data_IF_288256611900
#
_entry.id   IF_288256611900
#
_cell.length_a   1.000
_cell.length_b   1.000
_cell.length_c   1.000
_cell.angle_alpha   90.00
_cell.angle_beta   90.00
_cell.angle_gamma   90.00
#
_symmetry.space_group_name_H-M   'P 1'
#
loop_
_entity.id
_entity.type
_entity.pdbx_description
1 polymer ?
#
# COMPACT_ATOMS: atom_id res chain seq x y z
N UNK A 1 29.42 58.79 -18.75
CA UNK A 1 29.69 57.06 -18.24
C UNK A 1 28.93 56.41 -18.84
N UNK A 2 29.39 55.51 -19.98
CA UNK A 2 29.21 54.12 -20.69
C UNK A 2 29.12 53.25 -20.22
N UNK A 3 28.07 52.21 -20.09
CA UNK A 3 28.42 51.12 -19.22
C UNK A 3 28.44 50.21 -20.20
N UNK A 4 29.46 48.88 -20.91
CA UNK A 4 28.91 48.35 -21.99
C UNK A 4 28.66 46.83 -21.06
N UNK A 5 27.42 46.57 -21.86
CA UNK A 5 27.14 45.03 -21.05
C UNK A 5 27.81 44.09 -21.99
N UNK A 6 28.60 43.11 -21.66
CA UNK A 6 29.04 41.73 -22.34
C UNK A 6 28.30 40.55 -22.24
N UNK A 7 27.73 40.15 -23.60
CA UNK A 7 27.45 39.20 -23.56
C UNK A 7 27.77 37.80 -23.64
N UNK A 8 27.61 36.97 -22.85
CA UNK A 8 28.13 35.49 -23.19
C UNK A 8 27.02 34.59 -23.33
N UNK A 9 27.77 34.18 -24.80
CA UNK A 9 26.78 33.13 -25.08
C UNK A 9 27.22 31.87 -24.20
N UNK A 10 26.75 30.99 -23.67
CA UNK A 10 26.78 29.74 -23.29
C UNK A 10 25.89 28.76 -24.39
N UNK A 11 26.86 27.97 -25.30
CA UNK A 11 26.65 26.86 -26.22
C UNK A 11 25.80 25.45 -25.23
N UNK A 12 24.51 25.26 -25.67
CA UNK A 12 24.27 23.66 -24.62
C UNK A 12 24.21 23.02 -26.12
N UNK A 13 25.40 22.03 -25.96
CA UNK A 13 25.68 20.83 -26.24
C UNK A 13 24.44 19.56 -26.26
N UNK A 14 23.50 18.98 -26.92
CA UNK A 14 22.90 18.06 -26.93
C UNK A 14 23.23 16.86 -27.33
N UNK A 15 23.94 15.87 -26.11
CA UNK A 15 23.98 14.83 -26.28
C UNK A 15 22.63 13.85 -26.74
N UNK A 16 22.02 13.35 -27.79
CA UNK A 16 21.06 12.26 -28.24
C UNK A 16 21.98 10.97 -27.73
N UNK A 17 21.74 10.62 -26.88
CA UNK A 17 21.63 8.91 -26.80
C UNK A 17 20.27 8.44 -27.38
N UNK A 18 20.75 7.63 -28.48
CA UNK A 18 19.86 7.13 -29.66
C UNK A 18 20.07 5.49 -28.52
N UNK A 19 18.72 4.98 -28.04
CA UNK A 19 18.80 3.37 -27.71
C UNK A 19 18.18 2.71 -28.87
N UNK A 20 19.04 2.06 -30.11
CA UNK A 20 18.53 1.36 -31.21
C UNK A 20 17.94 -0.15 -30.59
N UNK A 21 17.31 -0.90 -30.93
CA UNK A 21 16.69 -2.54 -31.15
C UNK A 21 18.17 -3.00 -31.33
N UNK A 22 19.00 -4.21 -30.61
CA UNK A 22 19.25 -4.98 -31.18
C UNK A 22 18.82 -6.08 -31.43
N UNK A 23 18.47 -6.87 -32.54
CA UNK A 23 18.19 -7.74 -33.00
C UNK A 23 19.38 -8.45 -33.33
N UNK A 24 19.70 -9.98 -32.56
CA UNK A 24 21.44 -10.37 -32.79
C UNK A 24 20.88 -11.75 -32.58
N UNK A 25 20.37 -12.72 -33.42
CA UNK A 25 20.60 -14.74 -33.74
C UNK A 25 21.77 -14.50 -33.46
N UNK A 26 22.20 -15.69 -32.92
CA UNK A 26 23.29 -16.06 -33.61
C UNK A 26 23.96 -17.38 -32.21
N UNK A 27 24.06 -18.54 -32.65
CA UNK A 27 24.39 -19.66 -31.62
C UNK A 27 25.74 -19.69 -32.11
N UNK A 28 26.14 -20.88 -31.30
CA UNK A 28 28.02 -21.32 -30.97
C UNK A 28 28.19 -21.75 -29.97
N UNK A 29 28.13 -22.92 -29.50
CA UNK A 29 29.20 -24.33 -29.24
C UNK A 29 29.96 -23.70 -27.89
N UNK A 30 30.06 -24.60 -26.54
CA UNK A 30 31.06 -25.16 -25.21
C UNK A 30 31.87 -24.60 -25.23
N UNK A 31 32.41 -24.19 -24.41
CA UNK A 31 33.31 -25.35 -23.37
C UNK A 31 33.45 -24.69 -22.18
N UNK A 32 33.58 -26.22 -21.43
CA UNK A 32 33.74 -26.58 -19.99
C UNK A 32 34.28 -26.39 -18.83
N UNK A 33 34.21 -25.99 -17.66
CA UNK A 33 35.01 -26.57 -15.93
C UNK A 33 34.79 -25.11 -15.45
N UNK A 34 34.49 -25.76 -14.25
CA UNK A 34 34.34 -24.68 -13.00
C UNK A 34 33.17 -24.81 -12.33
N UNK A 35 33.40 -25.79 -11.08
CA UNK A 35 32.10 -26.38 -10.25
C UNK A 35 32.10 -25.24 -9.10
N UNK A 36 31.19 -24.68 -9.33
CA UNK A 36 30.26 -23.80 -8.21
C UNK A 36 28.69 -23.78 -7.80
N UNK A 37 28.70 -25.20 -6.66
CA UNK A 37 26.95 -25.08 -6.43
C UNK A 37 26.67 -24.36 -5.75
N UNK A 38 25.81 -23.70 -6.34
CA UNK A 38 24.88 -22.87 -5.64
C UNK A 38 23.74 -23.00 -6.84
N UNK A 39 23.08 -23.92 -6.12
CA UNK A 39 21.62 -23.89 -6.53
C UNK A 39 20.58 -23.29 -6.10
N UNK A 40 20.39 -22.02 -6.40
CA UNK A 40 19.55 -20.97 -6.34
C UNK A 40 18.48 -21.24 -7.32
N UNK A 41 17.61 -21.78 -7.06
CA UNK A 41 16.32 -21.53 -8.32
C UNK A 41 15.67 -20.25 -7.97
N UNK A 42 15.82 -19.57 -9.44
CA UNK A 42 15.37 -18.64 -9.56
C UNK A 42 13.68 -18.45 -8.88
N UNK A 43 13.73 -17.35 -8.30
CA UNK A 43 12.48 -17.51 -7.49
C UNK A 43 12.12 -17.03 -8.65
N UNK A 44 10.54 -17.07 -9.23
CA UNK A 44 9.83 -17.18 -10.34
C UNK A 44 9.14 -15.19 -9.62
N UNK A 45 9.91 -14.22 -10.08
CA UNK A 45 9.11 -12.76 -10.09
C UNK A 45 8.11 -12.80 -10.24
N UNK A 46 6.49 -12.83 -9.73
CA UNK A 46 5.60 -12.79 -9.88
C UNK A 46 5.30 -11.07 -10.55
N UNK A 47 5.00 -11.01 -11.18
CA UNK A 47 4.66 -9.35 -11.64
C UNK A 47 3.88 -8.83 -10.58
N UNK A 48 4.21 -8.02 -9.69
CA UNK A 48 3.47 -7.45 -8.98
C UNK A 48 2.69 -6.28 -9.73
N UNK A 49 1.46 -6.63 -10.05
CA UNK A 49 0.48 -5.37 -10.70
C UNK A 49 -0.04 -4.39 -9.35
N UNK A 50 -0.03 -2.84 -10.04
CA UNK A 50 -0.46 -1.93 -9.06
C UNK A 50 -1.65 -1.81 -9.40
N UNK A 51 -2.74 -1.43 -8.42
CA UNK A 51 -3.99 -1.05 -8.16
C UNK A 51 -4.24 0.10 -9.36
N UNK A 52 -5.16 0.66 -9.71
CA UNK A 52 -4.78 1.91 -10.50
C UNK A 52 -5.33 3.29 -9.51
N UNK A 53 -5.04 4.29 -10.25
CA UNK A 53 -6.17 5.58 -9.48
C UNK A 53 -6.77 5.47 -8.96
N UNK A 54 -8.46 4.22 -9.20
CA UNK A 54 -9.68 4.83 -9.64
C UNK A 54 -10.29 6.10 -9.86
N UNK A 55 -9.68 7.01 -10.60
CA UNK A 55 -10.21 8.36 -11.42
C UNK A 55 -11.10 7.81 -12.50
N UNK A 56 -12.23 7.96 -12.13
CA UNK A 56 -13.62 7.84 -12.94
C UNK A 56 -14.29 8.85 -13.90
N UNK A 57 -13.36 10.34 -13.43
CA UNK A 57 -13.79 11.85 -13.85
C UNK A 57 -12.83 12.69 -14.60
N UNK A 58 -13.51 12.65 -15.99
CA UNK A 58 -12.39 14.10 -17.17
C UNK A 58 -13.01 15.18 -16.54
N UNK A 59 -12.10 16.50 -16.50
CA UNK A 59 -12.61 17.61 -15.87
C UNK A 59 -12.00 18.36 -17.58
N UNK A 60 -13.09 19.70 -17.47
CA UNK A 60 -12.43 20.99 -18.41
C UNK A 60 -12.86 22.18 -17.54
N UNK A 61 -12.06 23.27 -17.87
CA UNK A 61 -12.54 24.41 -16.87
C UNK A 61 -14.26 25.08 -16.86
N UNK A 62 -14.79 24.19 -17.19
CA UNK A 62 -16.13 24.26 -17.35
C UNK A 62 -16.70 23.44 -16.57
N UNK A 63 -15.89 22.29 -15.77
CA UNK A 63 -16.46 21.06 -15.01
C UNK A 63 -16.54 19.90 -15.03
N UNK A 64 -17.43 18.59 -15.10
CA UNK A 64 -17.32 17.30 -15.84
C UNK A 64 -17.51 17.21 -17.17
N UNK A 65 -16.40 16.04 -17.91
CA UNK A 65 -16.82 16.42 -18.95
C UNK A 65 -16.70 14.70 -19.26
N UNK A 66 -17.17 14.00 -20.78
CA UNK A 66 -16.82 12.99 -21.32
C UNK A 66 -15.18 12.56 -21.36
N UNK A 67 -15.06 11.29 -20.94
CA UNK A 67 -13.64 11.06 -20.78
C UNK A 67 -13.06 10.61 -22.43
N UNK A 68 -13.99 11.02 -23.40
CA UNK A 68 -13.43 10.39 -24.77
C UNK A 68 -13.79 11.94 -25.19
N UNK A 69 -13.57 13.12 -24.48
CA UNK A 69 -13.44 14.58 -25.40
C UNK A 69 -12.54 14.36 -25.74
N UNK A 70 -12.12 14.67 -27.10
CA UNK A 70 -10.83 15.33 -27.95
C UNK A 70 -10.47 16.52 -27.43
N UNK A 71 -11.13 17.27 -26.68
CA UNK A 71 -10.45 19.08 -26.47
C UNK A 71 -9.82 19.04 -25.05
N UNK A 72 -9.57 18.13 -24.36
CA UNK A 72 -8.79 17.48 -23.11
C UNK A 72 -8.54 16.55 -22.75
N UNK A 73 -7.48 16.06 -23.79
CA UNK A 73 -6.88 14.86 -23.66
C UNK A 73 -5.67 14.55 -22.85
N UNK A 74 -5.42 12.71 -22.43
CA UNK A 74 -4.03 12.59 -21.30
C UNK A 74 -4.84 12.64 -20.17
N UNK A 75 -6.18 13.01 -19.54
CA UNK A 75 -6.20 12.94 -18.41
C UNK A 75 -6.50 11.43 -17.85
N UNK A 76 -6.11 10.59 -17.02
CA UNK A 76 -6.20 9.94 -15.84
C UNK A 76 -6.98 8.93 -16.23
N UNK A 77 -8.20 9.29 -15.96
CA UNK A 77 -9.34 8.34 -16.10
C UNK A 77 -10.01 8.19 -17.57
N UNK A 78 -8.84 8.70 -18.52
CA UNK A 78 -8.43 7.61 -20.18
C UNK A 78 -8.07 6.58 -20.44
N UNK A 79 -7.67 6.25 -19.03
CA UNK A 79 -6.68 4.84 -19.05
C UNK A 79 -6.42 4.00 -18.09
N UNK A 80 -5.64 2.73 -18.53
CA UNK A 80 -5.91 2.22 -17.32
C UNK A 80 -6.81 1.44 -16.37
N UNK A 81 -6.99 0.30 -15.75
CA UNK A 81 -8.22 -0.23 -15.42
C UNK A 81 -9.29 0.74 -15.02
N UNK A 82 -9.16 1.89 -14.51
CA UNK A 82 -10.56 3.09 -14.10
C UNK A 82 -11.28 2.81 -15.60
N UNK A 83 -10.42 3.19 -16.46
CA UNK A 83 -10.98 3.27 -17.44
C UNK A 83 -11.83 2.30 -18.28
N UNK A 84 -11.11 1.31 -17.93
CA UNK A 84 -11.65 -0.25 -18.79
C UNK A 84 -12.85 -1.13 -18.02
N UNK A 85 -12.41 -1.31 -16.44
CA UNK A 85 -13.30 -1.94 -15.72
C UNK A 85 -13.95 -1.07 -14.40
N UNK A 86 -14.79 -0.60 -14.81
CA UNK A 86 -15.57 0.31 -14.00
C UNK A 86 -16.87 -0.22 -13.09
N UNK A 87 -16.49 -1.92 -13.14
CA UNK A 87 -17.00 -2.68 -12.27
C UNK A 87 -17.20 -2.22 -10.91
N UNK A 88 -18.75 -1.90 -10.04
CA UNK A 88 -18.71 -2.24 -8.93
C UNK A 88 -18.81 -3.08 -8.12
N UNK A 89 -19.08 -4.43 -8.23
CA UNK A 89 -19.74 -5.23 -7.72
C UNK A 89 -18.25 -6.40 -7.22
N UNK A 90 -17.28 -6.16 -7.48
CA UNK A 90 -15.84 -6.77 -6.60
C UNK A 90 -14.94 -5.11 -6.14
N UNK A 91 -15.09 -4.24 -6.99
CA UNK A 91 -13.93 -2.72 -6.01
C UNK A 91 -15.07 -1.67 -6.99
N UNK A 92 -14.60 -0.44 -6.68
CA UNK A 92 -14.86 0.81 -7.54
C UNK A 92 -13.73 1.30 -8.47
N UNK A 93 -13.76 1.59 -9.56
CA UNK A 93 -13.06 1.89 -10.62
C UNK A 93 -11.74 1.33 -10.68
N UNK A 94 -11.60 -0.01 -11.34
CA UNK A 94 -10.67 -0.62 -11.88
C UNK A 94 -9.91 -1.35 -10.46
N UNK A 95 -10.26 -1.06 -9.06
CA UNK A 95 -10.15 -2.14 -8.16
C UNK A 95 -10.86 -3.66 -8.31
N UNK A 96 -10.25 -4.48 -7.53
CA UNK A 96 -11.53 -5.94 -8.01
C UNK A 96 -11.06 -6.63 -6.34
N UNK A 97 -11.78 -6.82 -5.50
CA UNK A 97 -11.68 -7.49 -4.37
C UNK A 97 -12.79 -8.82 -4.16
N UNK A 98 -11.83 -9.84 -3.32
CA UNK A 98 -12.49 -10.86 -2.60
C UNK A 98 -12.91 -11.00 -1.06
N UNK A 99 -13.74 -11.36 -0.44
CA UNK A 99 -13.63 -11.11 0.76
C UNK A 99 -13.48 -12.81 1.25
N UNK A 100 -12.99 -12.54 2.21
CA UNK A 100 -12.25 -14.30 2.92
C UNK A 100 -12.63 -14.29 4.23
N UNK A 101 -13.58 -15.80 4.29
CA UNK A 101 -13.48 -16.23 5.83
C UNK A 101 -12.27 -16.44 6.43
N UNK A 102 -12.56 -16.62 7.81
CA UNK A 102 -11.43 -16.50 8.82
C UNK A 102 -10.47 -17.96 8.41
N UNK A 103 -11.16 -18.72 7.42
CA UNK A 103 -10.11 -20.37 7.14
C UNK A 103 -9.09 -19.59 5.83
N UNK A 104 -9.78 -18.40 4.76
CA UNK A 104 -9.23 -18.18 3.72
C UNK A 104 -10.14 -18.40 2.92
N UNK A 105 -11.32 -19.08 2.88
CA UNK A 105 -12.01 -19.06 1.66
C UNK A 105 -13.11 -18.17 1.03
N UNK A 106 -13.55 -17.81 -0.49
CA UNK A 106 -13.69 -16.83 -0.69
C UNK A 106 -15.06 -16.77 -0.58
N UNK A 107 -15.83 -15.66 0.11
CA UNK A 107 -17.49 -15.70 0.32
C UNK A 107 -18.17 -14.82 -1.31
N UNK A 108 -19.14 -14.91 -1.23
CA UNK A 108 -19.56 -13.85 -2.38
C UNK A 108 -19.58 -12.09 -1.61
N UNK A 109 -19.78 -11.57 -2.81
CA UNK A 109 -20.03 -10.16 -2.18
C UNK A 109 -21.00 -9.42 -1.57
N UNK A 110 -22.02 -10.47 -1.65
CA UNK A 110 -22.68 -9.62 -0.33
C UNK A 110 -22.44 -10.09 0.98
N UNK A 111 -21.61 -11.05 1.04
CA UNK A 111 -21.31 -11.48 2.61
C UNK A 111 -21.49 -10.12 3.31
N UNK A 112 -22.23 -10.41 4.59
CA UNK A 112 -21.66 -9.22 5.78
C UNK A 112 -20.70 -8.60 7.34
N UNK A 113 -19.94 -10.29 7.20
CA UNK A 113 -19.16 -10.72 8.25
C UNK A 113 -17.91 -11.46 6.85
N UNK A 114 -16.56 -10.64 6.90
CA UNK A 114 -15.42 -11.39 6.80
C UNK A 114 -14.17 -11.31 7.53
N UNK A 115 -13.19 -11.61 7.42
CA UNK A 115 -12.08 -11.84 8.16
C UNK A 115 -10.45 -11.01 7.13
N UNK A 116 -10.30 -11.31 6.11
CA UNK A 116 -9.58 -10.85 5.12
C UNK A 116 -10.30 -10.08 3.54
N UNK A 117 -9.40 -9.58 3.13
CA UNK A 117 -9.79 -9.23 1.65
C UNK A 117 -8.57 -9.42 1.08
N UNK A 118 -8.72 -10.38 -0.10
CA UNK A 118 -7.90 -10.97 -1.59
C UNK A 118 -8.00 -9.43 -2.19
N UNK A 119 -7.04 -8.78 -2.17
CA UNK A 119 -7.03 -7.35 -4.03
C UNK A 119 -6.52 -8.56 -4.79
N UNK A 120 -7.78 -8.70 -5.98
CA UNK A 120 -7.38 -9.54 -6.92
C UNK A 120 -6.78 -8.60 -8.17
N UNK A 121 -6.27 -7.64 -8.26
CA UNK A 121 -5.40 -7.19 -8.83
C UNK A 121 -3.96 -7.09 -8.70
N UNK A 122 -3.27 -7.15 -7.59
CA UNK A 122 -2.39 -7.59 -6.73
C UNK A 122 -1.67 -8.50 -6.63
N UNK A 123 -2.56 -9.61 -6.00
CA UNK A 123 -2.74 -11.11 -5.52
C UNK A 123 -2.38 -10.69 -3.53
N UNK A 124 -2.54 -9.69 -3.25
CA UNK A 124 -2.02 -9.43 -1.85
C UNK A 124 -3.31 -9.85 -1.30
N UNK A 125 -2.98 -10.01 0.09
CA UNK A 125 -4.03 -10.34 0.47
C UNK A 125 -4.11 -9.48 2.07
N UNK A 126 -5.21 -8.46 2.49
CA UNK A 126 -5.40 -7.42 3.53
C UNK A 126 -6.23 -8.15 4.50
N UNK A 127 -5.69 -8.14 5.91
CA UNK A 127 -6.32 -8.25 7.34
C UNK A 127 -7.35 -7.31 7.04
N UNK A 128 -8.77 -7.61 7.42
CA UNK A 128 -10.01 -6.96 7.54
C UNK A 128 -9.99 -6.50 9.44
N UNK A 129 -10.21 -5.71 9.77
CA UNK A 129 -10.59 -5.23 11.07
C UNK A 129 -11.45 -5.32 11.72
N UNK A 130 -11.43 -5.96 13.11
CA UNK A 130 -12.74 -6.04 13.91
C UNK A 130 -13.35 -4.34 14.36
N UNK A 131 -14.10 -4.49 14.02
CA UNK A 131 -15.35 -3.54 14.10
C UNK A 131 -16.00 -3.45 15.44
N UNK A 132 -16.52 -4.42 16.12
CA UNK A 132 -17.76 -4.89 16.83
C UNK A 132 -16.96 -4.23 18.45
N UNK A 133 -16.85 -2.87 18.51
CA UNK A 133 -16.77 -2.44 19.97
C UNK A 133 -17.12 -3.51 21.60
N UNK A 134 -17.85 -4.33 20.91
CA UNK A 134 -17.64 -5.76 22.21
C UNK A 134 -16.73 -6.43 22.44
N UNK A 135 -16.01 -6.50 21.32
CA UNK A 135 -14.51 -6.95 21.52
C UNK A 135 -13.40 -6.35 21.64
N UNK A 136 -13.36 -5.05 22.05
CA UNK A 136 -11.81 -4.29 22.03
C UNK A 136 -11.44 -4.72 23.39
N UNK A 137 -11.80 -5.40 24.60
CA UNK A 137 -11.27 -5.91 25.27
C UNK A 137 -10.84 -6.78 25.30
N UNK A 138 -11.05 -7.95 24.66
CA UNK A 138 -10.67 -8.84 24.13
C UNK A 138 -9.59 -9.82 22.55
N UNK A 139 -10.24 -8.23 21.78
CA UNK A 139 -9.56 -9.05 20.52
C UNK A 139 -8.22 -7.78 20.12
N UNK A 140 -7.39 -8.46 19.72
CA UNK A 140 -6.02 -7.64 19.71
C UNK A 140 -6.47 -6.61 18.41
N UNK A 141 -7.32 -7.22 17.47
CA UNK A 141 -7.58 -6.92 16.17
C UNK A 141 -7.88 -6.15 16.20
N UNK A 142 -8.81 -5.53 17.07
CA UNK A 142 -9.74 -4.04 17.25
C UNK A 142 -9.52 -3.25 16.70
N UNK A 143 -10.10 -2.26 15.96
CA UNK A 143 -9.91 -1.32 14.75
C UNK A 143 -9.22 0.12 15.73
N UNK A 144 -9.81 -0.16 17.43
CA UNK A 144 -9.61 1.54 17.99
C UNK A 144 -8.34 1.09 18.40
N UNK A 145 -7.65 -0.26 18.44
CA UNK A 145 -6.15 0.03 18.87
C UNK A 145 -4.94 0.68 18.37
N UNK A 146 -3.88 1.02 18.25
CA UNK A 146 -3.17 1.78 18.17
C UNK A 146 -1.76 1.33 18.68
N UNK A 147 -0.58 1.25 18.08
CA UNK A 147 0.91 0.87 18.13
C UNK A 147 1.89 1.91 17.30
N UNK A 148 2.72 1.46 18.73
CA UNK A 148 4.42 2.15 18.45
C UNK A 148 4.82 1.26 17.48
N UNK A 149 5.37 1.62 16.46
CA UNK A 149 6.56 1.28 15.30
C UNK A 149 7.64 0.58 15.94
N UNK A 150 7.55 -0.65 15.78
CA UNK A 150 9.00 -1.45 16.38
C UNK A 150 9.86 -2.61 15.68
N UNK A 151 10.84 -2.67 15.48
CA UNK A 151 11.03 -4.25 14.57
C UNK A 151 12.24 -4.14 15.02
N UNK A 152 13.06 -5.54 15.75
CA UNK A 152 13.95 -6.05 16.24
C UNK A 152 14.90 -6.60 15.30
N UNK A 153 14.37 -6.65 13.49
CA UNK A 153 15.38 -7.59 12.45
C UNK A 153 16.23 -6.10 12.54
N UNK A 154 17.58 -6.28 12.98
CA UNK A 154 18.75 -5.19 12.43
C UNK A 154 18.59 -5.38 10.90
N UNK A 155 18.30 -5.81 9.94
CA UNK A 155 18.26 -5.86 8.55
C UNK A 155 17.12 -5.20 8.01
N UNK A 156 16.50 -4.79 8.67
CA UNK A 156 15.28 -4.60 7.68
C UNK A 156 14.56 -2.72 8.68
N UNK A 157 15.31 -2.59 9.78
CA UNK A 157 14.67 -1.68 11.22
C UNK A 157 15.28 -0.29 10.64
N UNK A 158 16.37 -0.20 9.72
CA UNK A 158 16.93 1.18 9.36
C UNK A 158 18.23 1.53 10.62
N UNK A 159 18.40 0.30 11.33
CA UNK A 159 19.57 0.88 12.21
C UNK A 159 18.93 1.91 13.73
N UNK A 160 17.29 1.45 13.76
CA UNK A 160 16.63 1.84 14.97
C UNK A 160 15.52 1.12 15.30
N UNK A 161 15.25 0.22 16.36
CA UNK A 161 14.22 -0.79 16.33
C UNK A 161 13.20 -0.32 16.34
N UNK A 162 13.00 1.04 17.03
CA UNK A 162 11.73 2.02 17.54
C UNK A 162 11.52 1.64 18.81
N UNK A 163 10.07 1.87 19.77
CA UNK A 163 9.54 2.27 20.88
C UNK A 163 8.44 1.33 21.17
N UNK A 164 8.70 0.87 22.41
CA UNK A 164 8.07 -0.29 23.18
C UNK A 164 7.49 0.20 24.52
N UNK A 165 7.21 1.61 24.88
CA UNK A 165 7.16 1.91 26.15
C UNK A 165 5.32 1.90 26.41
N UNK A 166 4.53 1.61 25.36
CA UNK A 166 3.23 1.42 25.50
C UNK A 166 2.11 0.54 25.43
N UNK A 167 2.10 -0.07 27.00
CA UNK A 167 1.25 -0.97 27.36
C UNK A 167 -0.18 -0.82 27.07
N UNK A 168 -0.79 0.22 26.89
CA UNK A 168 -2.40 0.56 27.18
C UNK A 168 -3.12 1.05 26.25
N UNK A 169 -2.49 1.31 24.72
CA UNK A 169 -2.80 1.87 23.48
C UNK A 169 -3.61 0.60 23.02
N UNK A 170 -3.53 -0.89 23.45
CA UNK A 170 -4.48 -1.97 22.79
C UNK A 170 -4.72 -2.75 23.99
N UNK A 171 -4.96 -2.28 24.78
CA UNK A 171 -6.03 -2.79 26.14
C UNK A 171 -4.97 -3.66 27.08
N UNK A 172 -3.66 -4.26 27.00
CA UNK A 172 -2.95 -5.11 28.20
C UNK A 172 -3.42 -6.26 26.66
N UNK A 173 -3.70 -6.51 25.94
CA UNK A 173 -4.07 -7.80 25.02
C UNK A 173 -2.79 -8.33 24.11
N UNK A 174 -1.50 -7.34 24.09
CA UNK A 174 -0.16 -7.97 23.87
C UNK A 174 0.93 -7.90 25.27
N UNK A 175 2.06 -8.24 24.82
CA UNK A 175 3.21 -8.36 25.61
C UNK A 175 3.27 -6.56 25.53
N UNK A 176 3.58 -6.23 24.21
CA UNK A 176 4.04 -4.82 23.61
C UNK A 176 2.57 -4.52 22.80
N UNK A 177 2.66 -3.08 22.93
CA UNK A 177 1.58 -2.44 22.00
C UNK A 177 2.63 -2.09 20.76
N UNK A 178 3.02 -3.05 19.93
CA UNK A 178 3.74 -2.53 18.96
C UNK A 178 3.44 -3.12 17.36
N UNK A 179 3.85 -2.78 16.46
CA UNK A 179 3.72 -3.48 14.79
C UNK A 179 4.41 -4.91 15.38
N UNK A 180 5.41 -5.00 15.73
CA UNK A 180 5.98 -6.26 15.38
C UNK A 180 5.17 -7.56 17.09
N UNK A 181 4.75 -6.88 17.58
CA UNK A 181 4.45 -8.04 18.89
C UNK A 181 2.29 -8.33 18.03
N UNK A 182 1.89 -7.20 17.31
CA UNK A 182 0.69 -7.22 16.26
C UNK A 182 0.70 -8.28 15.47
N UNK A 183 1.96 -8.32 15.01
CA UNK A 183 2.06 -9.10 13.39
C UNK A 183 2.44 -11.02 13.91
N UNK A 184 3.20 -10.92 15.31
CA UNK A 184 3.81 -11.92 16.11
C UNK A 184 2.37 -12.90 16.02
N UNK A 185 1.57 -12.03 17.15
CA UNK A 185 0.13 -12.33 17.37
C UNK A 185 -0.56 -12.90 16.25
N UNK A 186 -0.73 -11.98 15.24
CA UNK A 186 -1.39 -12.39 14.14
C UNK A 186 -1.33 -13.75 13.48
N UNK A 187 0.01 -14.17 13.46
CA UNK A 187 0.76 -15.21 12.51
C UNK A 187 0.14 -16.45 13.57
N UNK A 188 0.29 -16.09 14.54
CA UNK A 188 0.08 -17.57 16.10
C UNK A 188 -1.34 -17.97 15.71
N UNK A 189 -2.09 -16.92 15.75
CA UNK A 189 -3.75 -16.99 15.62
C UNK A 189 -3.95 -17.68 14.10
N UNK A 190 -3.11 -17.62 13.41
CA UNK A 190 -3.08 -18.03 11.22
C UNK A 190 -4.36 -17.38 10.84
N UNK A 191 -4.82 -16.30 11.36
CA UNK A 191 -5.75 -15.46 10.62
C UNK A 191 -5.90 -15.44 8.84
N UNK A 192 -7.14 -15.99 8.42
CA UNK A 192 -7.30 -16.54 6.70
C UNK A 192 -6.29 -17.67 6.97
N UNK A 193 -5.96 -19.04 7.67
CA UNK A 193 -5.29 -19.98 7.29
C UNK A 193 -4.01 -19.25 6.88
N UNK A 194 -3.45 -18.52 6.74
CA UNK A 194 -2.11 -17.41 6.82
C UNK A 194 -1.16 -17.55 8.04
N UNK A 195 -0.15 -17.67 8.15
CA UNK A 195 1.03 -17.07 9.14
C UNK A 195 1.97 -16.70 8.68
N UNK A 196 2.11 -16.18 7.50
CA UNK A 196 3.17 -14.84 6.83
C UNK A 196 2.58 -13.88 6.88
N UNK A 197 2.07 -13.38 7.72
CA UNK A 197 1.58 -11.72 7.82
C UNK A 197 2.77 -11.09 8.01
N UNK A 198 2.75 -9.57 7.53
CA UNK A 198 3.53 -8.61 7.69
C UNK A 198 2.92 -7.35 7.59
N UNK A 199 4.02 -6.45 8.19
CA UNK A 199 3.60 -5.23 7.74
C UNK A 199 3.69 -4.67 6.28
N UNK A 200 2.81 -3.97 5.61
CA UNK A 200 2.95 -3.40 4.65
C UNK A 200 3.99 -2.90 4.52
N UNK A 201 4.25 -2.45 3.05
CA UNK A 201 5.43 -1.22 2.60
C UNK A 201 5.07 -0.12 2.31
N UNK A 202 5.07 1.00 2.35
CA UNK A 202 4.67 2.08 1.97
C UNK A 202 3.97 1.91 0.55
N UNK A 203 4.55 1.34 -0.14
CA UNK A 203 3.91 1.62 -1.59
C UNK A 203 2.80 0.32 -1.57
N UNK A 204 2.81 -0.68 -1.05
CA UNK A 204 1.35 -1.42 -1.04
C UNK A 204 0.34 -0.68 -0.21
N UNK A 205 0.60 -0.04 0.80
CA UNK A 205 -0.34 0.29 1.53
C UNK A 205 -0.64 1.61 0.53
N UNK A 206 -0.35 2.25 0.39
CA UNK A 206 -0.46 3.46 -0.52
C UNK A 206 -1.44 3.13 -1.58
N UNK A 207 -1.21 1.73 -2.89
CA UNK A 207 -1.57 1.56 -3.75
C UNK A 207 -3.29 1.07 -3.23
N UNK A 208 -3.45 0.69 -1.92
CA UNK A 208 -5.24 0.49 -1.69
C UNK A 208 -5.74 2.24 -1.80
N UNK A 209 -5.65 3.33 -2.28
CA UNK A 209 -5.66 4.34 -1.74
C UNK A 209 -6.34 4.47 -3.38
N UNK A 210 -7.85 4.87 -3.46
CA UNK A 210 -8.98 5.37 -4.40
C UNK A 210 -8.72 6.99 -4.66
N UNK A 211 -8.25 7.11 -5.17
CA UNK A 211 -8.40 9.12 -5.72
C UNK A 211 -9.99 9.15 -5.81
N UNK A 212 -10.85 8.58 -6.43
CA UNK A 212 -12.14 9.14 -6.73
C UNK A 212 -13.23 9.63 -5.46
N UNK A 213 -12.86 8.47 -4.04
CA UNK A 213 -12.99 8.21 -2.80
C UNK A 213 -12.74 9.82 -2.16
N UNK A 214 -13.66 10.09 -1.37
CA UNK A 214 -13.44 11.34 -0.03
C UNK A 214 -13.97 10.93 1.08
N UNK A 215 -12.90 10.62 2.03
CA UNK A 215 -13.10 10.01 3.31
C UNK A 215 -13.96 8.87 3.92
N UNK A 216 -13.01 7.96 4.47
CA UNK A 216 -11.55 7.33 3.55
C UNK A 216 -11.07 7.12 2.13
N UNK A 217 -10.38 7.66 1.44
CA UNK A 217 -9.87 7.34 -0.15
C UNK A 217 -9.22 5.36 0.07
N UNK A 218 -10.02 4.47 0.29
CA UNK A 218 -10.48 3.27 0.31
C UNK A 218 -11.44 2.45 -0.03
N UNK A 219 -11.76 1.64 -0.43
CA UNK A 219 -12.82 0.85 -0.86
C UNK A 219 -13.93 0.66 0.34
N UNK A 220 -14.73 1.64 0.68
CA UNK A 220 -15.15 1.60 1.86
C UNK A 220 -16.89 2.65 1.68
N UNK A 221 -18.05 1.77 1.75
CA UNK A 221 -19.34 1.98 1.62
C UNK A 221 -19.72 2.53 3.20
N UNK A 222 -20.58 3.91 3.47
CA UNK A 222 -21.00 4.24 4.49
C UNK A 222 -22.67 3.49 4.38
N UNK A 223 -23.13 3.25 3.34
CA UNK A 223 -24.10 2.29 3.16
C UNK A 223 -23.83 1.09 3.10
N UNK A 224 -23.37 0.34 4.08
CA UNK A 224 -22.94 -0.85 4.16
C UNK A 224 -24.70 -1.48 4.22
N UNK A 225 -25.59 -1.63 4.73
CA UNK A 225 -26.74 -2.16 5.20
C UNK A 225 -27.81 -2.17 3.71
N UNK A 226 -27.68 -1.29 3.05
CA UNK A 226 -27.89 -1.32 1.24
C UNK A 226 -27.31 -1.34 0.06
N UNK A 227 -26.12 -1.32 0.30
CA UNK A 227 -25.14 -1.73 -0.52
C UNK A 227 -23.74 -2.74 0.24
N UNK A 228 -23.80 -3.34 0.61
CA UNK A 228 -23.02 -4.77 1.00
C UNK A 228 -21.95 -5.03 0.26
N UNK A 229 -22.34 -5.33 -1.30
CA UNK A 229 -20.97 -5.62 -1.97
C UNK A 229 -20.12 -4.62 -2.83
N UNK A 230 -20.12 -3.01 -1.66
CA UNK A 230 -19.66 -2.19 -2.48
C UNK A 230 -18.25 -2.06 -1.00
N UNK A 231 -18.71 -2.57 0.00
CA UNK A 231 -17.58 -2.85 0.86
C UNK A 231 -16.62 -3.77 1.38
N UNK A 232 -15.53 -3.56 0.99
CA UNK A 232 -14.63 -4.51 1.28
C UNK A 232 -13.62 -4.70 2.67
N UNK A 233 -13.60 -3.28 2.81
CA UNK A 233 -12.65 -2.93 4.37
C UNK A 233 -13.46 -2.44 5.49
N UNK A 234 -13.80 -3.08 6.52
CA UNK A 234 -14.09 -2.55 7.69
C UNK A 234 -13.54 -1.03 8.52
N UNK A 235 -13.58 0.13 7.80
CA UNK A 235 -12.83 0.81 8.46
C UNK A 235 -13.74 1.92 9.18
N UNK A 236 -14.06 2.07 10.47
CA UNK A 236 -15.15 3.04 11.18
C UNK A 236 -13.76 3.76 11.55
N UNK A 237 -14.24 5.00 11.34
CA UNK A 237 -13.77 6.60 12.31
C UNK A 237 -12.36 6.72 11.09
N UNK A 238 -12.83 8.58 11.07
CA UNK A 238 -12.06 9.28 11.11
C UNK A 238 -10.35 9.61 10.80
N UNK A 239 -9.51 8.97 11.32
CA UNK A 239 -8.19 8.80 11.48
C UNK A 239 -7.39 7.73 11.19
N UNK A 240 -7.42 7.73 10.25
CA UNK A 240 -7.07 6.23 9.04
C UNK A 240 -5.52 6.55 8.71
N UNK A 241 -4.72 6.50 10.00
CA UNK A 241 -3.03 6.57 9.75
C UNK A 241 -2.27 4.97 10.05
N UNK A 242 -2.34 4.46 9.15
CA UNK A 242 -1.54 3.16 9.20
C UNK A 242 0.05 3.07 8.99
N UNK A 243 0.58 2.33 9.85
CA UNK A 243 2.19 1.87 9.72
C UNK A 243 2.21 1.02 8.87
N UNK A 244 3.30 1.28 7.94
CA UNK A 244 3.90 0.43 6.75
C UNK A 244 5.57 0.10 7.70
N UNK A 245 6.25 -0.72 7.17
CA UNK A 245 6.95 -1.13 7.23
C UNK A 245 8.34 -0.61 6.72
N UNK A 246 8.37 0.41 5.79
CA UNK A 246 9.63 0.97 5.34
C UNK A 246 10.15 2.29 6.28
N UNK A 247 10.73 2.23 6.51
CA UNK A 247 11.68 3.48 7.48
C UNK A 247 12.02 4.07 6.34
N UNK A 248 12.13 5.19 7.15
CA UNK A 248 11.94 7.32 6.46
C UNK A 248 13.65 8.13 7.01
N UNK A 249 13.93 8.40 6.35
CA UNK A 249 15.24 9.02 6.78
C UNK A 249 14.90 10.46 6.29
N UNK A 250 14.71 11.10 7.66
CA UNK A 250 14.44 12.55 7.52
C UNK A 250 15.43 13.17 6.87
N UNK A 251 15.25 14.37 5.50
CA UNK A 251 16.43 14.93 5.17
C UNK A 251 16.77 16.15 6.04
N UNK A 252 16.42 16.50 7.17
CA UNK A 252 16.59 17.54 8.08
C UNK A 252 17.84 16.83 8.94
N UNK A 253 17.84 15.56 8.95
CA UNK A 253 18.77 14.77 10.33
C UNK A 253 19.25 13.73 9.36
N UNK A 254 20.49 14.01 8.98
CA UNK A 254 21.60 13.34 8.25
C UNK A 254 22.19 12.40 9.11
N UNK A 255 22.14 12.56 9.95
CA UNK A 255 22.96 11.72 11.28
C UNK A 255 22.61 11.19 12.30
N UNK A 256 22.85 9.32 11.95
CA UNK A 256 21.79 8.37 12.85
C UNK A 256 21.42 7.73 11.95
N UNK A 257 20.79 6.41 12.57
CA UNK A 257 19.65 5.26 12.30
C UNK A 257 18.67 6.43 11.83
N UNK A 258 17.57 5.57 11.07
CA UNK A 258 16.32 6.05 10.69
C UNK A 258 15.36 5.78 11.37
N UNK A 259 15.22 6.88 12.37
CA UNK A 259 14.25 6.75 13.99
C UNK A 259 12.86 7.16 13.20
N UNK A 260 12.87 7.24 11.92
CA UNK A 260 11.32 7.69 11.31
C UNK A 260 10.71 6.65 10.61
N UNK A 261 9.80 6.31 10.52
CA UNK A 261 8.76 5.61 9.39
C UNK A 261 7.57 6.13 8.35
N UNK A 262 7.72 5.47 7.45
CA UNK A 262 6.44 5.92 6.78
C UNK A 262 4.88 5.43 7.15
N UNK A 263 3.80 6.34 6.90
CA UNK A 263 2.44 5.94 7.35
C UNK A 263 1.64 5.99 5.91
N UNK A 264 0.82 6.02 6.00
CA UNK A 264 -0.37 5.99 5.02
C UNK A 264 -1.60 6.64 5.43
N UNK A 265 -2.08 7.79 5.79
CA UNK A 265 -3.31 8.29 5.62
C UNK A 265 -4.37 8.27 4.59
N UNK A 266 -5.18 7.30 5.21
CA UNK A 266 -6.66 7.08 3.74
C UNK A 266 -7.34 8.75 3.82
N UNK A 267 -7.27 9.90 4.25
CA UNK A 267 -8.07 11.21 4.23
C UNK A 267 -8.41 11.87 5.17
N UNK A 268 -7.66 11.98 6.73
CA UNK A 268 -7.75 12.72 7.52
C UNK A 268 -8.30 14.21 7.23
N UNK A 269 -7.53 14.87 5.57
CA UNK A 269 -7.73 16.20 5.16
C UNK A 269 -8.14 16.16 3.92
N UNK A 270 -9.16 15.13 3.29
CA UNK A 270 -9.84 14.73 2.16
C UNK A 270 -8.24 14.17 1.22
N UNK A 271 -7.25 13.64 1.19
CA UNK A 271 -6.55 12.86 0.19
C UNK A 271 -5.86 12.21 0.86
N UNK A 272 -5.54 11.07 0.22
CA UNK A 272 -4.76 10.21 0.26
C UNK A 272 -3.33 10.79 0.35
N UNK A 273 -2.35 10.54 1.69
CA UNK A 273 -0.91 11.11 2.07
C UNK A 273 -0.10 10.08 2.53
N UNK A 274 0.82 9.80 2.02
CA UNK A 274 2.07 9.33 2.13
C UNK A 274 3.07 10.32 3.59
N UNK A 275 3.48 10.11 4.87
CA UNK A 275 3.78 10.95 5.47
C UNK A 275 4.49 9.93 6.69
N UNK A 276 5.76 10.97 6.88
CA UNK A 276 6.88 10.19 7.73
C UNK A 276 6.42 10.70 9.06
N UNK A 277 7.12 10.36 10.65
CA UNK A 277 6.72 10.10 11.67
C UNK A 277 8.00 9.85 12.62
N UNK A 278 8.28 9.45 13.70
CA UNK A 278 8.99 9.28 14.43
C UNK A 278 8.41 8.02 14.99
N UNK A 279 9.22 6.87 15.27
CA UNK A 279 8.58 5.99 15.56
C UNK A 279 8.18 5.44 16.91
N UNK A 280 8.46 6.10 17.42
CA UNK A 280 7.74 6.32 19.27
C UNK A 280 6.30 6.95 18.99
N UNK A 281 5.83 7.06 18.01
CA UNK A 281 4.62 7.73 17.76
C UNK A 281 3.76 6.81 17.43
N UNK A 282 2.35 6.55 18.09
CA UNK A 282 1.30 5.79 17.50
C UNK A 282 0.23 5.55 16.20
N UNK A 283 0.13 5.05 16.11
CA UNK A 283 -0.39 4.67 14.43
C UNK A 283 -1.17 2.91 14.03
N UNK A 284 -2.31 3.51 14.07
CA UNK A 284 -2.69 1.67 13.26
C UNK A 284 -2.22 0.92 12.41
N UNK A 285 -2.29 -0.73 12.61
CA UNK A 285 -1.59 -1.27 11.88
C UNK A 285 -2.67 -2.25 10.78
N UNK A 286 -2.64 -2.38 9.78
CA UNK A 286 -3.15 -3.26 8.81
C UNK A 286 -1.79 -4.01 8.61
N UNK A 287 -2.01 -5.22 8.57
CA UNK A 287 -1.36 -6.65 7.95
C UNK A 287 -1.92 -6.69 6.72
N UNK A 288 -0.56 -7.71 5.64
CA UNK A 288 -0.52 -8.10 4.32
C UNK A 288 0.43 -9.39 4.34
N UNK A 289 -0.49 -10.18 3.68
CA UNK A 289 0.87 -11.42 2.88
C UNK A 289 0.28 -11.41 1.80
N UNK A 290 1.19 -12.60 1.08
CA UNK A 290 0.78 -12.83 -0.09
C UNK A 290 0.14 -13.91 -0.14
N UNK A 291 -0.73 -13.48 -1.59
CA UNK A 291 -1.78 -14.32 -2.02
C UNK A 291 -1.13 -15.76 -2.58
N UNK A 292 -1.59 -16.82 -2.21
CA UNK A 292 -1.09 -18.05 -3.10
C UNK A 292 -1.19 -18.26 -4.84
#
# INVERSE_FOLDING_TARGET
>A
MRITKSLTTVTLTTFLIACGPSDGDGGGENDDNGNGNGSGTPTKVTPVYLNDSGSVHCIDPAGLIDCNSVDFPGQDSEFGRDATHRDDTDGVAGFSFTKLDNTGNALDASATEWDCVRDNVTGLIWENKVTDALQQQTNFRYMGHTFQWYNDNSAENGGDVGATGLTNICDGLLDACTTQHYIVALNDVGLCGINDWRLPTAKELYNLTNHNLNHPTIDYSTDRDNNPEANYFEFMFARYSYWSSTNAVNTLDTSGPAIHAYYVDFGNNGYPSLIITGKEDTRWVMAVAEGE
#
